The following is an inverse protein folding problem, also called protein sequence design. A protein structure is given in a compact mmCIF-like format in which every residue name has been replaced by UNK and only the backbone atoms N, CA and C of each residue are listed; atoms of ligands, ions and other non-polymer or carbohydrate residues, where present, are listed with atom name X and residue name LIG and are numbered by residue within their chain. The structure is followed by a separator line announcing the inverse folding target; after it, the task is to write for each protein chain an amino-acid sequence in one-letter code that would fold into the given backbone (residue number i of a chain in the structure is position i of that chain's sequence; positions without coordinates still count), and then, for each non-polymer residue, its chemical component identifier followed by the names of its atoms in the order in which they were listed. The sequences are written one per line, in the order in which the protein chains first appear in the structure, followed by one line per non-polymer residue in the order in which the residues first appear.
data_IF_721496960057
#
_entry.id   IF_721496960057
#
_cell.length_a   1.000
_cell.length_b   1.000
_cell.length_c   1.000
_cell.angle_alpha   90.00
_cell.angle_beta   90.00
_cell.angle_gamma   90.00
#
_symmetry.space_group_name_H-M   'P 1'
#
loop_
_entity.id
_entity.type
_entity.pdbx_description
1 polymer ?
#
# COMPACT_ATOMS: atom_id res chain seq x y z
N UNK A 1 -16.36 17.15 -12.62
CA UNK A 1 -15.05 18.00 -12.22
C UNK A 1 -14.95 18.98 -12.37
N UNK A 2 -14.80 19.62 -13.97
CA UNK A 2 -14.29 20.44 -14.73
C UNK A 2 -15.35 21.29 -15.10
N UNK A 3 -16.45 20.81 -15.07
CA UNK A 3 -17.84 21.90 -15.12
C UNK A 3 -18.23 22.51 -13.93
N UNK A 4 -17.42 22.02 -12.54
CA UNK A 4 -17.40 22.44 -11.26
C UNK A 4 -16.57 23.70 -11.02
N UNK A 5 -15.55 23.36 -11.79
CA UNK A 5 -14.27 24.66 -11.63
C UNK A 5 -14.92 25.44 -12.70
N UNK A 6 -15.57 25.18 -13.85
CA UNK A 6 -16.19 26.57 -14.28
C UNK A 6 -16.83 26.83 -13.97
N UNK A 7 -18.36 26.74 -13.06
CA UNK A 7 -19.32 27.26 -12.72
C UNK A 7 -18.42 27.82 -11.43
N UNK A 8 -17.39 27.80 -10.51
CA UNK A 8 -16.89 28.29 -9.86
C UNK A 8 -15.74 29.46 -10.11
N UNK A 9 -15.44 29.70 -11.32
CA UNK A 9 -15.12 30.66 -12.38
C UNK A 9 -16.02 31.47 -12.99
N UNK A 10 -17.34 31.03 -12.78
CA UNK A 10 -18.68 31.67 -13.53
C UNK A 10 -19.20 32.68 -12.23
N UNK A 11 -19.25 31.79 -11.12
CA UNK A 11 -19.89 32.87 -9.68
C UNK A 11 -18.55 33.56 -9.33
N UNK A 12 -17.26 33.42 -9.00
CA UNK A 12 -16.31 34.08 -8.76
C UNK A 12 -15.73 35.54 -9.57
N UNK A 13 -16.55 35.63 -11.21
CA UNK A 13 -16.23 36.71 -11.76
C UNK A 13 -17.70 37.76 -12.21
N UNK A 14 -18.45 37.40 -11.05
CA UNK A 14 -19.85 37.95 -11.18
C UNK A 14 -19.86 38.93 -9.96
N UNK A 15 -19.15 38.26 -8.77
CA UNK A 15 -18.65 38.77 -7.38
C UNK A 15 -17.50 39.37 -7.03
N UNK A 16 -17.77 40.72 -7.23
CA UNK A 16 -16.46 41.90 -7.13
C UNK A 16 -15.33 41.73 -7.36
N UNK A 17 -14.80 42.51 -7.80
CA UNK A 17 -13.09 42.68 -8.57
C UNK A 17 -12.03 43.13 -7.10
N UNK A 18 -12.22 42.76 -6.41
CA UNK A 18 -11.21 42.75 -5.57
C UNK A 18 -10.08 41.88 -5.78
N UNK A 19 -8.96 42.60 -5.36
CA UNK A 19 -8.03 41.88 -6.16
C UNK A 19 -7.21 41.06 -5.51
N UNK A 20 -7.25 41.36 -3.81
CA UNK A 20 -6.93 40.16 -3.27
C UNK A 20 -7.63 38.67 -3.06
N UNK A 21 -9.06 38.92 -3.07
CA UNK A 21 -10.18 37.92 -3.30
C UNK A 21 -9.90 36.92 -4.51
N UNK A 22 -9.30 37.81 -5.31
CA UNK A 22 -9.26 37.14 -6.91
C UNK A 22 -8.00 36.06 -6.35
N UNK A 23 -7.19 36.57 -6.11
CA UNK A 23 -5.48 35.69 -5.79
C UNK A 23 -5.92 35.05 -4.93
N UNK A 24 -6.88 34.90 -3.67
CA UNK A 24 -6.97 34.27 -2.58
C UNK A 24 -7.60 32.83 -3.26
N UNK A 25 -8.62 33.23 -4.40
CA UNK A 25 -9.19 32.65 -5.03
C UNK A 25 -8.71 31.20 -6.36
N UNK A 26 -7.84 31.95 -6.66
CA UNK A 26 -6.28 31.30 -7.43
C UNK A 26 -5.42 30.50 -6.81
N UNK A 27 -4.85 30.86 -5.73
CA UNK A 27 -4.46 29.97 -4.96
C UNK A 27 -4.67 28.82 -4.20
N UNK A 28 -5.98 29.30 -3.84
CA UNK A 28 -6.98 27.46 -3.21
C UNK A 28 -7.21 27.21 -4.45
N UNK A 29 -7.38 27.48 -5.85
CA UNK A 29 -7.18 26.49 -6.92
C UNK A 29 -6.05 25.77 -7.41
N UNK A 30 -5.31 26.34 -6.86
CA UNK A 30 -3.21 25.68 -7.59
C UNK A 30 -3.60 24.68 -6.20
N UNK A 31 -3.65 25.09 -4.94
CA UNK A 31 -4.08 24.17 -3.90
C UNK A 31 -4.94 22.84 -4.26
N UNK A 32 -5.67 22.58 -4.51
CA UNK A 32 -6.76 21.81 -4.83
C UNK A 32 -6.30 20.67 -5.77
N UNK A 33 -5.73 21.52 -6.77
CA UNK A 33 -4.96 20.95 -8.26
C UNK A 33 -4.00 20.20 -7.80
N UNK A 34 -3.04 20.60 -6.97
CA UNK A 34 -2.13 19.84 -5.76
C UNK A 34 -2.47 18.32 -5.32
N UNK A 35 -3.40 18.58 -4.53
CA UNK A 35 -3.90 17.44 -3.87
C UNK A 35 -5.00 16.40 -4.35
N UNK A 36 -5.49 17.17 -5.81
CA UNK A 36 -5.97 15.71 -6.78
C UNK A 36 -5.03 14.93 -6.80
N UNK A 37 -3.97 15.92 -7.76
CA UNK A 37 -2.58 14.93 -8.35
C UNK A 37 -1.90 14.15 -7.43
N UNK A 38 -1.87 14.64 -5.98
CA UNK A 38 -1.17 13.71 -5.16
C UNK A 38 -2.67 12.04 -5.12
N UNK A 39 -3.46 12.92 -4.59
CA UNK A 39 -4.73 11.18 -4.69
C UNK A 39 -4.58 10.37 -5.66
N UNK A 40 -4.46 11.12 -7.01
CA UNK A 40 -4.49 10.44 -8.63
C UNK A 40 -3.20 9.24 -8.56
N UNK A 41 -1.86 9.82 -7.76
CA UNK A 41 -0.37 8.85 -7.39
C UNK A 41 -0.69 7.98 -6.73
N UNK A 42 -1.57 8.48 -5.32
CA UNK A 42 -1.56 7.11 -4.34
C UNK A 42 -2.51 6.41 -5.22
N UNK A 43 -3.43 6.31 -5.52
CA UNK A 43 -4.67 5.53 -6.61
C UNK A 43 -3.87 4.41 -7.11
N UNK A 44 -2.90 5.33 -8.61
CA UNK A 44 -2.11 4.71 -9.09
C UNK A 44 -1.22 3.22 -8.78
N UNK A 45 -0.43 3.92 -7.78
CA UNK A 45 0.51 3.36 -6.49
C UNK A 45 -0.54 1.90 -6.19
N UNK A 46 -1.51 2.21 -5.26
CA UNK A 46 -2.95 1.65 -4.42
C UNK A 46 -3.27 0.05 -5.68
N UNK A 47 -3.52 0.71 -6.99
CA UNK A 47 -3.69 -0.20 -7.79
C UNK A 47 -3.14 -1.04 -8.66
N UNK A 48 -1.74 -1.13 -8.34
CA UNK A 48 -0.42 -1.64 -9.13
C UNK A 48 -0.49 -1.85 -10.62
N UNK A 49 -1.33 -1.13 -11.42
CA UNK A 49 -0.77 -1.03 -12.51
C UNK A 49 -0.01 -0.52 -13.00
N UNK A 50 1.23 -1.27 -14.02
CA UNK A 50 2.04 -1.16 -14.90
C UNK A 50 1.88 -0.06 -15.84
N UNK A 51 1.01 0.06 -16.64
CA UNK A 51 0.63 1.17 -18.03
C UNK A 51 -0.20 1.91 -17.86
N UNK A 52 0.44 3.03 -17.91
CA UNK A 52 -0.09 4.68 -18.08
C UNK A 52 -0.19 5.47 -19.73
N UNK A 53 -1.22 5.22 -20.32
CA UNK A 53 -0.66 5.24 -21.30
C UNK A 53 -1.96 5.66 -21.75
N UNK A 54 -2.10 7.17 -22.51
CA UNK A 54 -3.33 8.03 -22.36
C UNK A 54 -4.49 8.51 -21.31
N UNK A 55 -3.73 9.83 -20.99
CA UNK A 55 -4.64 10.46 -20.49
C UNK A 55 -6.34 10.54 -19.81
N UNK A 56 -6.65 9.88 -19.68
CA UNK A 56 -7.88 10.53 -18.76
C UNK A 56 -8.37 10.24 -17.25
N UNK A 57 -8.70 11.42 -17.17
CA UNK A 57 -8.80 11.51 -15.35
C UNK A 57 -9.74 10.94 -14.30
N UNK A 58 -9.43 10.37 -13.72
CA UNK A 58 -10.13 9.77 -12.20
C UNK A 58 -10.96 8.51 -12.76
N UNK A 59 -10.42 7.89 -13.58
CA UNK A 59 -11.69 6.73 -14.00
C UNK A 59 -11.72 5.53 -13.12
N UNK A 60 -13.16 5.72 -12.32
CA UNK A 60 -14.20 4.77 -11.53
C UNK A 60 -13.06 3.33 -11.77
N UNK A 61 -12.71 3.29 -13.04
CA UNK A 61 -11.52 1.89 -13.29
C UNK A 61 -10.45 1.32 -12.34
N UNK A 62 -9.67 3.11 -11.93
CA UNK A 62 -8.82 3.05 -10.75
C UNK A 62 -9.04 2.51 -9.48
N UNK A 63 -10.15 2.93 -9.54
CA UNK A 63 -11.21 3.10 -7.96
C UNK A 63 -11.40 1.50 -7.42
N UNK A 64 -12.00 0.68 -8.80
CA UNK A 64 -12.45 -0.54 -8.70
C UNK A 64 -11.55 -1.43 -8.66
N UNK A 65 -9.78 -1.04 -9.06
CA UNK A 65 -8.74 -2.23 -9.19
C UNK A 65 -8.41 -2.14 -8.04
N UNK A 66 -8.08 -0.84 -7.34
CA UNK A 66 -7.65 -0.64 -6.30
C UNK A 66 -8.59 -1.39 -4.85
N UNK A 67 -9.86 -0.90 -4.88
CA UNK A 67 -10.38 -1.82 -4.38
C UNK A 67 -10.91 -3.57 -4.79
N UNK A 68 -10.58 -3.57 -5.50
CA UNK A 68 -10.51 -5.35 -5.83
C UNK A 68 -9.91 -5.72 -4.92
N UNK A 69 -8.50 -5.97 -4.66
CA UNK A 69 -7.66 -6.72 -3.51
C UNK A 69 -8.48 -6.49 -2.29
N UNK A 70 -8.91 -5.34 -1.41
CA UNK A 70 -9.76 -5.27 -0.51
C UNK A 70 -11.09 -6.08 -0.47
N UNK A 71 -11.65 -5.90 -1.65
CA UNK A 71 -12.94 -6.68 -2.08
C UNK A 71 -12.80 -8.34 -1.77
N UNK A 72 -12.28 -8.70 -2.46
CA UNK A 72 -11.30 -10.13 -2.78
C UNK A 72 -10.90 -10.72 -1.45
N UNK A 73 -10.26 -9.85 -0.81
CA UNK A 73 -9.70 -10.56 0.82
C UNK A 73 -10.60 -10.32 1.51
N UNK A 74 -11.67 -9.82 1.68
CA UNK A 74 -13.00 -9.56 2.61
C UNK A 74 -13.40 -10.58 3.21
N UNK A 75 -13.13 -11.34 3.98
CA UNK A 75 -14.23 -12.68 4.64
C UNK A 75 -15.99 -12.40 5.11
N UNK A 76 -16.26 -11.67 4.36
CA UNK A 76 -17.57 -11.66 4.36
C UNK A 76 -18.22 -12.43 5.05
N UNK A 77 -18.37 -13.90 4.76
CA UNK A 77 -18.87 -14.82 4.95
C UNK A 77 -17.74 -16.60 5.69
N UNK A 78 -18.11 -16.79 6.21
CA UNK A 78 -16.89 -17.87 7.35
C UNK A 78 -18.13 -19.07 7.43
N UNK A 79 -17.75 -20.23 6.94
CA UNK A 79 -18.41 -21.48 7.12
C UNK A 79 -17.62 -22.32 8.37
N UNK A 80 -18.13 -22.54 9.31
CA UNK A 80 -17.78 -23.44 10.35
C UNK A 80 -18.35 -24.46 10.37
N UNK A 81 -18.07 -25.79 9.42
CA UNK A 81 -18.87 -27.00 9.71
C UNK A 81 -19.92 -26.66 9.12
N UNK A 82 -21.57 -26.95 9.61
CA UNK A 82 -22.47 -27.16 8.41
C UNK A 82 -23.25 -25.28 8.88
N UNK A 83 -22.50 -24.20 9.73
CA UNK A 83 -23.44 -23.23 10.29
C UNK A 83 -22.32 -21.69 9.01
N UNK A 84 -23.07 -21.25 8.47
CA UNK A 84 -22.48 -19.83 7.78
C UNK A 84 -22.90 -18.93 8.78
N UNK A 85 -21.38 -18.20 9.17
CA UNK A 85 -21.12 -16.87 9.57
C UNK A 85 -21.72 -15.71 8.65
N UNK A 86 -22.38 -14.71 9.03
CA UNK A 86 -21.97 -13.54 8.06
C UNK A 86 -21.94 -12.44 8.69
N UNK A 87 -21.77 -12.46 10.28
CA UNK A 87 -21.76 -11.31 11.37
C UNK A 87 -19.98 -10.96 11.53
N UNK A 88 -19.62 -9.62 11.22
CA UNK A 88 -18.00 -9.71 11.28
C UNK A 88 -17.38 -10.05 12.40
N UNK A 89 -18.38 -9.40 13.63
CA UNK A 89 -17.75 -10.12 14.96
C UNK A 89 -17.61 -11.31 14.98
N UNK A 90 -18.07 -12.18 14.67
CA UNK A 90 -18.16 -13.59 14.79
C UNK A 90 -17.03 -14.41 14.15
N UNK A 91 -17.24 -13.35 13.01
CA UNK A 91 -15.71 -13.91 11.83
C UNK A 91 -14.51 -13.76 12.77
N UNK A 92 -14.74 -12.55 12.96
CA UNK A 92 -13.27 -12.25 13.74
C UNK A 92 -13.22 -12.62 14.18
N UNK A 93 -13.66 -13.26 15.44
CA UNK A 93 -13.67 -14.12 16.71
C UNK A 93 -13.74 -15.38 16.50
N UNK A 94 -13.59 -16.18 15.27
CA UNK A 94 -13.64 -17.81 15.11
C UNK A 94 -12.20 -17.53 14.73
N UNK A 95 -12.00 -16.61 13.68
CA UNK A 95 -10.58 -16.60 13.06
C UNK A 95 -9.27 -16.37 13.97
N UNK A 96 -9.36 -15.51 15.09
CA UNK A 96 -8.69 -15.48 16.02
C UNK A 96 -8.88 -16.41 16.88
N UNK A 97 -9.74 -16.94 17.43
CA UNK A 97 -9.74 -18.11 17.81
C UNK A 97 -9.26 -19.77 17.09
N UNK A 98 -9.13 -19.62 16.27
CA UNK A 98 -8.82 -20.71 15.41
C UNK A 98 -7.14 -20.85 15.30
N UNK A 99 -6.71 -19.64 15.24
CA UNK A 99 -5.29 -19.04 14.64
C UNK A 99 -4.58 -19.12 15.95
N UNK A 100 -5.12 -18.49 17.35
CA UNK A 100 -4.70 -18.72 18.13
C UNK A 100 -4.19 -20.44 18.76
N UNK A 101 -5.37 -20.85 18.65
CA UNK A 101 -5.18 -22.09 18.80
C UNK A 101 -4.21 -23.11 17.86
N UNK A 102 -3.83 -22.75 16.34
CA UNK A 102 -2.88 -23.38 15.57
C UNK A 102 -1.84 -22.81 16.06
N UNK A 103 -1.18 -21.58 16.48
CA UNK A 103 -0.09 -21.35 16.88
C UNK A 103 0.76 -21.22 18.01
N UNK A 104 -0.84 -22.20 19.37
CA UNK A 104 -0.28 -22.30 20.45
C UNK A 104 -0.65 -23.95 20.57
N UNK A 105 -0.84 -24.67 19.01
CA UNK A 105 -0.65 -26.36 19.33
C UNK A 105 0.99 -26.61 18.79
N UNK A 106 1.66 -27.54 19.65
CA UNK A 106 2.75 -27.50 19.54
C UNK A 106 2.44 -28.72 18.51
N UNK A 107 2.98 -28.45 17.57
CA UNK A 107 3.51 -29.01 16.09
C UNK A 107 4.48 -29.28 16.39
N UNK A 108 5.17 -29.73 17.67
CA UNK A 108 6.64 -30.37 17.47
C UNK A 108 6.83 -31.38 16.76
N UNK A 109 7.21 -31.87 15.33
CA UNK A 109 7.51 -32.91 15.17
C UNK A 109 8.72 -33.32 16.44
N UNK A 110 9.00 -34.08 17.09
CA UNK A 110 10.09 -34.34 17.38
C UNK A 110 10.71 -35.09 16.89
N UNK A 111 12.07 -33.93 16.45
CA UNK A 111 12.90 -34.89 15.38
C UNK A 111 14.07 -35.61 16.28
N UNK A 112 13.78 -36.52 16.93
CA UNK A 112 15.40 -36.88 18.08
C UNK A 112 16.30 -36.97 17.65
N UNK A 113 16.13 -36.88 16.20
CA UNK A 113 17.99 -36.36 15.55
C UNK A 113 17.84 -36.01 13.83
N UNK A 114 17.68 -34.28 14.19
CA UNK A 114 18.08 -34.10 12.55
C UNK A 114 19.58 -34.86 12.22
N UNK A 115 19.16 -35.86 11.74
CA UNK A 115 20.19 -36.66 10.49
C UNK A 115 20.35 -35.94 9.03
N UNK A 116 20.68 -34.35 9.43
CA UNK A 116 21.04 -33.61 7.85
C UNK A 116 22.24 -33.01 8.18
N UNK A 117 23.35 -33.61 7.37
CA UNK A 117 24.89 -33.02 7.03
C UNK A 117 24.45 -31.39 6.66
N UNK A 118 23.88 -30.55 7.80
CA UNK A 118 23.96 -29.24 7.43
C UNK A 118 25.71 -28.48 7.35
N UNK A 119 25.91 -28.12 6.10
CA UNK A 119 26.94 -27.53 6.28
C UNK A 119 27.12 -26.40 7.05
N UNK A 120 28.35 -26.60 8.03
CA UNK A 120 28.61 -25.37 8.88
C UNK A 120 29.36 -24.16 8.49
N UNK A 121 28.91 -23.27 8.68
CA UNK A 121 29.62 -21.79 7.77
C UNK A 121 30.98 -21.79 8.25
N UNK A 122 31.71 -21.05 7.57
CA UNK A 122 33.30 -21.01 8.00
C UNK A 122 33.15 -19.73 8.73
N UNK A 123 34.51 -19.94 9.42
CA UNK A 123 34.71 -18.28 10.76
C UNK A 123 34.46 -17.39 10.19
N UNK A 124 35.22 -17.45 8.74
CA UNK A 124 34.98 -15.70 7.70
C UNK A 124 33.47 -15.45 7.28
N UNK A 125 33.24 -16.39 6.85
CA UNK A 125 31.41 -16.04 6.44
C UNK A 125 30.67 -16.41 7.49
N UNK A 126 30.48 -16.58 8.93
CA UNK A 126 30.30 -16.16 10.40
C UNK A 126 30.25 -14.55 10.63
N UNK A 127 31.98 -14.27 10.44
CA UNK A 127 32.59 -13.06 10.79
C UNK A 127 31.76 -11.56 9.99
N UNK A 128 31.87 -12.52 8.47
CA UNK A 128 31.34 -11.37 7.52
C UNK A 128 29.67 -11.29 7.75
N UNK A 129 29.20 -11.93 8.10
CA UNK A 129 27.32 -11.82 8.65
C UNK A 129 27.32 -10.52 9.61
N UNK A 130 28.33 -10.85 10.80
CA UNK A 130 28.53 -9.93 11.91
C UNK A 130 28.97 -8.60 11.65
N UNK A 131 29.66 -8.16 10.57
CA UNK A 131 29.96 -6.74 10.27
C UNK A 131 28.73 -5.93 9.73
N UNK A 132 28.67 -4.76 10.55
CA UNK A 132 27.86 -3.64 10.36
C UNK A 132 27.47 -3.47 8.66
N UNK A 133 26.34 -3.04 8.23
CA UNK A 133 26.15 -2.66 7.20
C UNK A 133 26.96 -1.47 7.02
N UNK A 134 27.41 -1.74 5.39
CA UNK A 134 28.62 -0.55 4.83
C UNK A 134 27.14 0.47 3.82
N UNK A 135 27.60 1.74 4.30
CA UNK A 135 26.61 2.92 3.29
C UNK A 135 26.10 2.38 2.04
N UNK A 136 27.58 2.53 1.65
CA UNK A 136 27.55 2.20 0.08
C UNK A 136 26.77 0.44 -0.29
N UNK A 137 26.79 -0.44 0.44
CA UNK A 137 25.96 -1.52 -0.07
C UNK A 137 24.70 -1.34 0.63
N UNK A 138 24.11 -0.89 1.38
CA UNK A 138 22.57 -0.34 1.59
C UNK A 138 22.59 0.70 0.08
N UNK A 139 23.35 2.01 -0.05
CA UNK A 139 22.90 2.79 -1.63
C UNK A 139 23.11 1.46 -3.13
N UNK A 140 23.70 0.86 -2.92
CA UNK A 140 23.58 -0.59 -3.87
C UNK A 140 22.74 -1.23 -3.92
N UNK A 141 22.22 -1.77 -2.70
CA UNK A 141 21.01 -2.69 -2.84
C UNK A 141 19.64 -1.53 -3.24
N UNK A 142 19.46 -0.45 -2.75
CA UNK A 142 18.43 0.58 -3.04
C UNK A 142 18.08 1.00 -4.43
N UNK A 143 19.56 0.78 -5.16
CA UNK A 143 19.83 1.29 -6.74
C UNK A 143 19.01 -0.47 -7.49
N UNK A 144 19.33 -1.43 -7.14
CA UNK A 144 19.16 -2.75 -7.30
C UNK A 144 17.80 -3.04 -7.48
N UNK A 145 16.93 -2.52 -6.76
CA UNK A 145 15.47 -2.95 -6.02
C UNK A 145 14.55 -2.22 -7.70
N UNK A 146 13.74 -2.99 -7.77
CA UNK A 146 13.03 -2.22 -8.46
C UNK A 146 11.67 -1.64 -7.90
N UNK A 147 11.56 -0.09 -8.28
CA UNK A 147 10.54 0.19 -7.47
C UNK A 147 8.84 -0.12 -7.90
N UNK A 148 8.85 -1.22 -8.33
CA UNK A 148 7.61 -1.46 -8.82
C UNK A 148 7.36 -2.61 -7.63
N UNK A 149 7.95 -3.38 -6.86
CA UNK A 149 8.21 -4.10 -5.38
C UNK A 149 6.78 -4.19 -4.79
N UNK A 150 5.86 -5.22 -4.38
CA UNK A 150 5.23 -4.54 -2.91
C UNK A 150 5.26 -4.37 -1.88
N UNK A 151 4.45 -2.84 -1.68
CA UNK A 151 4.71 -2.63 -0.87
C UNK A 151 4.60 -3.63 0.72
N UNK A 152 5.03 -2.73 1.57
CA UNK A 152 5.29 -2.79 3.48
C UNK A 152 3.96 -2.92 3.68
N UNK A 153 4.18 -3.32 4.92
CA UNK A 153 2.52 -3.11 6.11
C UNK A 153 2.54 -1.72 5.86
N UNK A 154 3.22 -0.52 6.22
CA UNK A 154 3.27 0.79 6.05
C UNK A 154 2.26 1.04 4.56
N UNK A 155 2.39 0.51 3.75
CA UNK A 155 2.00 1.02 2.26
C UNK A 155 2.70 1.51 1.65
N UNK A 156 4.06 1.60 1.68
CA UNK A 156 4.87 2.18 0.97
C UNK A 156 5.71 1.36 -0.05
N UNK A 157 5.84 2.00 -1.41
CA UNK A 157 6.74 1.07 -2.27
C UNK A 157 8.34 1.63 -2.16
N UNK A 158 8.96 1.17 -2.91
CA UNK A 158 10.26 1.40 -2.71
C UNK A 158 10.69 2.77 -3.15
N UNK A 159 9.64 3.41 -4.36
CA UNK A 159 9.86 4.39 -5.10
C UNK A 159 9.72 6.09 -4.28
N UNK A 160 9.46 5.31 -2.86
CA UNK A 160 9.11 6.14 -1.54
C UNK A 160 10.50 6.71 -1.43
N UNK A 161 11.48 5.80 -0.94
CA UNK A 161 12.92 5.78 -0.53
C UNK A 161 13.76 6.32 -1.17
N UNK A 162 13.56 5.81 -2.66
CA UNK A 162 14.36 6.80 -3.75
C UNK A 162 14.11 8.60 -3.81
N UNK A 163 13.26 8.51 -3.41
CA UNK A 163 13.05 10.16 -3.15
C UNK A 163 13.24 11.15 -2.38
N UNK A 164 13.50 10.22 -0.82
CA UNK A 164 14.28 11.06 0.37
C UNK A 164 16.10 10.62 -0.12
#
# INVERSE_FOLDING_TARGET
MEKLISKLKDEATKGNNDPDVLTDLELSRIRLWELVRQEERAWLQKSRLKWFEAGDRNLKFFHILASTPKMKNCLANLMVGEKCLSDSDKVQNVVECHFRRFYNEVHTLTVDRLECNLSTLNVEAVDSLDHPFLGEEIWSVLKSIDGSKAFGLDGFNMKFLECF
#
